data_IF_968086469486
#
_entry.id   IF_968086469486
#
_cell.length_a   1.000
_cell.length_b   1.000
_cell.length_c   1.000
_cell.angle_alpha   90.00
_cell.angle_beta   90.00
_cell.angle_gamma   90.00
#
_symmetry.space_group_name_H-M   'P 1'
#
loop_
_entity.id
_entity.type
_entity.pdbx_description
1 polymer ?
2 non-polymer ?
3 non-polymer ?
4 non-polymer ?
5 non-polymer ?
6 non-polymer ?
7 water ?
#
# COMPACT_ATOMS: atom_id res chain seq x y z
N UNK A 1 -1.92 5.26 -33.90
CA UNK A 1 -2.97 6.34 -33.92
C UNK A 1 -2.38 7.70 -34.30
N UNK A 2 -3.25 8.60 -34.77
CA UNK A 2 -2.87 9.99 -35.05
C UNK A 2 -2.23 10.67 -33.84
N UNK A 3 -2.67 10.31 -32.63
CA UNK A 3 -2.15 10.86 -31.39
C UNK A 3 -0.68 10.49 -31.16
N UNK A 4 -0.30 9.27 -31.59
CA UNK A 4 1.04 8.67 -31.47
C UNK A 4 1.90 8.80 -32.76
N UNK A 5 1.46 9.54 -33.78
CA UNK A 5 2.22 9.68 -35.04
C UNK A 5 2.89 11.05 -35.07
N UNK A 6 4.18 11.09 -35.34
CA UNK A 6 4.92 12.38 -35.39
C UNK A 6 4.65 13.17 -36.67
N UNK A 7 4.12 14.40 -36.53
CA UNK A 7 3.96 15.34 -37.64
C UNK A 7 5.22 16.20 -37.84
N UNK A 8 5.82 16.70 -36.76
CA UNK A 8 7.09 17.42 -36.77
C UNK A 8 7.84 17.23 -35.45
N UNK A 9 9.16 17.10 -35.52
CA UNK A 9 10.02 17.16 -34.38
C UNK A 9 11.05 18.24 -34.61
N UNK A 10 11.37 19.00 -33.59
CA UNK A 10 12.24 20.16 -33.73
C UNK A 10 12.98 20.42 -32.43
N UNK A 11 14.27 20.79 -32.51
CA UNK A 11 15.02 21.33 -31.32
C UNK A 11 14.65 22.80 -31.10
N UNK A 12 14.30 23.18 -29.86
CA UNK A 12 13.92 24.54 -29.49
C UNK A 12 14.69 25.04 -28.28
N UNK A 13 14.56 26.33 -27.95
CA UNK A 13 15.09 26.85 -26.67
C UNK A 13 16.61 26.63 -26.60
N UNK A 14 17.28 27.10 -27.64
CA UNK A 14 18.74 26.92 -27.72
C UNK A 14 19.15 25.48 -27.83
N UNK A 15 18.30 24.64 -28.44
CA UNK A 15 18.52 23.21 -28.62
C UNK A 15 18.41 22.40 -27.32
N UNK A 16 17.96 23.05 -26.25
CA UNK A 16 17.80 22.39 -24.93
C UNK A 16 16.49 21.63 -24.74
N UNK A 17 15.53 21.79 -25.68
CA UNK A 17 14.22 21.10 -25.63
C UNK A 17 13.98 20.47 -26.98
N UNK A 18 13.32 19.32 -27.02
CA UNK A 18 12.73 18.86 -28.28
C UNK A 18 11.24 19.02 -28.18
N UNK A 19 10.60 19.52 -29.23
CA UNK A 19 9.15 19.62 -29.33
C UNK A 19 8.70 18.63 -30.39
N UNK A 20 7.68 17.86 -30.03
CA UNK A 20 6.96 17.03 -31.02
C UNK A 20 5.57 17.60 -31.23
N UNK A 21 5.27 17.89 -32.51
CA UNK A 21 3.93 18.16 -32.96
C UNK A 21 3.36 16.80 -33.45
N UNK A 22 2.28 16.35 -32.83
CA UNK A 22 1.65 15.06 -33.14
C UNK A 22 0.64 15.27 -34.21
N UNK A 23 0.19 14.18 -34.83
CA UNK A 23 -0.80 14.31 -35.85
C UNK A 23 -2.18 14.79 -35.36
N UNK A 24 -2.46 14.75 -34.05
CA UNK A 24 -3.71 15.38 -33.57
C UNK A 24 -3.57 16.90 -33.30
N UNK A 25 -2.38 17.43 -33.57
CA UNK A 25 -2.05 18.86 -33.41
C UNK A 25 -1.61 19.22 -31.99
N UNK A 26 -1.63 18.26 -31.06
CA UNK A 26 -1.08 18.48 -29.72
C UNK A 26 0.46 18.58 -29.76
N UNK A 27 1.07 19.22 -28.75
CA UNK A 27 2.51 19.45 -28.73
C UNK A 27 3.07 18.87 -27.44
N UNK A 28 4.20 18.20 -27.51
CA UNK A 28 4.86 17.67 -26.30
C UNK A 28 6.26 18.23 -26.29
N UNK A 29 6.84 18.38 -25.09
CA UNK A 29 8.17 18.94 -24.91
C UNK A 29 8.95 17.94 -24.10
N UNK A 30 10.22 17.76 -24.50
CA UNK A 30 11.15 16.87 -23.87
C UNK A 30 12.53 17.53 -23.67
N UNK A 31 12.96 17.69 -22.40
CA UNK A 31 14.26 18.28 -22.17
C UNK A 31 15.40 17.48 -22.80
N UNK A 32 16.31 18.18 -23.49
CA UNK A 32 17.49 17.52 -24.06
C UNK A 32 18.25 16.66 -23.04
N UNK A 33 18.42 17.16 -21.82
CA UNK A 33 19.16 16.39 -20.80
C UNK A 33 18.49 15.09 -20.45
N UNK A 34 17.15 15.07 -20.41
CA UNK A 34 16.35 13.88 -20.13
C UNK A 34 16.44 12.88 -21.27
N UNK A 35 16.41 13.34 -22.51
CA UNK A 35 16.55 12.44 -23.65
C UNK A 35 17.93 11.75 -23.60
N UNK A 36 18.99 12.50 -23.35
CA UNK A 36 20.34 11.95 -23.35
C UNK A 36 20.48 10.93 -22.22
N UNK A 37 19.93 11.29 -21.06
CA UNK A 37 19.93 10.39 -19.86
C UNK A 37 19.21 9.09 -20.13
N UNK A 38 18.24 9.13 -21.03
CA UNK A 38 17.42 7.97 -21.35
C UNK A 38 17.65 7.36 -22.74
N UNK A 39 18.82 7.65 -23.29
CA UNK A 39 19.28 6.94 -24.52
C UNK A 39 19.11 5.41 -24.37
N UNK A 40 18.43 4.73 -25.31
CA UNK A 40 18.25 3.28 -25.20
C UNK A 40 19.35 2.42 -25.84
N UNK A 41 20.47 3.01 -26.30
CA UNK A 41 21.49 2.25 -26.98
C UNK A 41 22.21 1.34 -26.00
N UNK A 42 22.96 0.38 -26.53
CA UNK A 42 23.60 -0.63 -25.68
C UNK A 42 24.66 -0.06 -24.75
N UNK A 43 25.26 1.08 -25.08
CA UNK A 43 26.22 1.70 -24.16
C UNK A 43 25.53 2.28 -22.94
N UNK A 44 24.32 2.78 -23.15
CA UNK A 44 23.61 3.56 -22.12
C UNK A 44 22.59 2.76 -21.35
N UNK A 45 22.20 1.63 -21.91
CA UNK A 45 21.00 0.90 -21.45
C UNK A 45 21.22 -0.57 -21.60
N UNK A 46 21.05 -1.29 -20.48
CA UNK A 46 21.22 -2.72 -20.42
C UNK A 46 19.86 -3.38 -20.68
N UNK A 47 19.65 -3.81 -21.93
CA UNK A 47 18.33 -4.31 -22.31
C UNK A 47 17.86 -5.52 -21.48
N UNK A 48 18.74 -6.47 -21.13
CA UNK A 48 18.29 -7.64 -20.41
C UNK A 48 17.69 -7.24 -19.05
N UNK A 49 18.22 -6.16 -18.46
CA UNK A 49 17.79 -5.67 -17.14
C UNK A 49 16.73 -4.59 -17.22
N UNK A 50 16.53 -4.05 -18.42
CA UNK A 50 15.72 -2.86 -18.69
C UNK A 50 16.15 -1.74 -17.77
N UNK A 51 17.46 -1.49 -17.71
CA UNK A 51 18.03 -0.57 -16.72
C UNK A 51 19.08 0.33 -17.33
N UNK A 52 19.26 1.50 -16.71
CA UNK A 52 20.20 2.49 -17.18
C UNK A 52 21.68 2.16 -16.76
N UNK A 53 22.57 2.02 -17.73
CA UNK A 53 24.01 1.88 -17.50
C UNK A 53 24.71 3.24 -17.41
N UNK A 54 24.12 4.22 -18.12
CA UNK A 54 24.69 5.55 -18.18
C UNK A 54 24.90 6.09 -16.76
N UNK A 55 26.06 6.67 -16.52
CA UNK A 55 26.37 7.26 -15.21
C UNK A 55 25.98 8.76 -15.20
N UNK A 56 25.66 9.27 -14.02
CA UNK A 56 25.53 10.72 -13.83
C UNK A 56 26.79 11.46 -14.33
N UNK A 57 27.96 10.88 -14.05
CA UNK A 57 29.23 11.44 -14.45
C UNK A 57 29.36 11.64 -15.97
N UNK A 58 28.63 10.86 -16.76
CA UNK A 58 28.65 10.95 -18.22
C UNK A 58 27.72 12.03 -18.79
N UNK A 59 26.81 12.57 -17.96
CA UNK A 59 25.72 13.40 -18.47
C UNK A 59 26.10 14.86 -18.35
N UNK A 60 26.21 15.54 -19.49
CA UNK A 60 26.38 16.99 -19.51
C UNK A 60 25.02 17.66 -19.23
N UNK A 61 24.86 18.26 -18.05
CA UNK A 61 23.53 18.81 -17.68
C UNK A 61 23.12 20.00 -18.51
N UNK A 62 24.09 20.62 -19.20
CA UNK A 62 23.83 21.78 -20.11
C UNK A 62 23.72 21.36 -21.59
N UNK A 63 23.56 20.06 -21.84
CA UNK A 63 23.58 19.48 -23.21
C UNK A 63 22.41 20.03 -24.01
N UNK A 64 22.65 20.21 -25.30
CA UNK A 64 21.61 20.51 -26.26
C UNK A 64 21.75 19.54 -27.43
N UNK A 65 20.68 19.43 -28.20
CA UNK A 65 20.63 18.58 -29.36
C UNK A 65 21.51 19.18 -30.46
N UNK A 66 22.42 18.39 -31.02
CA UNK A 66 23.22 18.87 -32.12
C UNK A 66 22.49 18.75 -33.45
N UNK A 67 21.87 17.62 -33.69
CA UNK A 67 21.08 17.42 -34.89
C UNK A 67 19.93 16.49 -34.62
N UNK A 68 18.88 16.63 -35.42
CA UNK A 68 17.64 15.86 -35.25
C UNK A 68 17.02 15.60 -36.59
N UNK A 69 16.70 14.33 -36.88
CA UNK A 69 15.80 14.01 -38.00
C UNK A 69 14.68 13.10 -37.46
N UNK A 70 13.62 12.93 -38.27
CA UNK A 70 12.50 12.15 -37.82
C UNK A 70 11.69 11.59 -38.95
N UNK A 71 10.91 10.57 -38.64
CA UNK A 71 9.86 10.13 -39.49
C UNK A 71 8.61 10.02 -38.62
N UNK A 72 7.56 9.42 -39.16
CA UNK A 72 6.31 9.29 -38.40
C UNK A 72 6.39 8.50 -37.08
N UNK A 73 7.41 7.64 -36.96
CA UNK A 73 7.47 6.71 -35.82
C UNK A 73 8.71 6.80 -34.93
N UNK A 74 9.70 7.62 -35.31
CA UNK A 74 10.92 7.72 -34.51
C UNK A 74 11.60 9.06 -34.73
N UNK A 75 12.43 9.43 -33.76
CA UNK A 75 13.34 10.57 -33.89
C UNK A 75 14.78 10.03 -33.78
N UNK A 76 15.70 10.64 -34.52
CA UNK A 76 17.10 10.26 -34.55
C UNK A 76 17.88 11.52 -34.18
N UNK A 77 18.68 11.47 -33.10
CA UNK A 77 19.34 12.62 -32.53
C UNK A 77 20.86 12.42 -32.50
N UNK A 78 21.61 13.41 -32.97
CA UNK A 78 23.05 13.49 -32.70
C UNK A 78 23.33 14.49 -31.58
N UNK A 79 24.30 14.12 -30.77
CA UNK A 79 24.72 14.91 -29.61
C UNK A 79 26.08 15.59 -29.86
N UNK A 80 26.36 16.65 -29.10
CA UNK A 80 27.58 17.44 -29.38
C UNK A 80 28.89 16.65 -29.34
N UNK A 81 28.92 15.62 -28.51
CA UNK A 81 30.10 14.74 -28.41
C UNK A 81 30.09 13.57 -29.38
N UNK A 82 29.15 13.57 -30.33
CA UNK A 82 29.00 12.56 -31.36
C UNK A 82 28.25 11.29 -30.94
N UNK A 83 27.77 11.23 -29.72
CA UNK A 83 26.88 10.16 -29.36
C UNK A 83 25.60 10.31 -30.20
N UNK A 84 24.90 9.19 -30.36
CA UNK A 84 23.78 9.06 -31.28
C UNK A 84 22.67 8.28 -30.60
N UNK A 85 21.44 8.80 -30.65
CA UNK A 85 20.28 8.18 -30.03
C UNK A 85 19.04 8.08 -30.94
N UNK A 86 18.26 7.02 -30.74
CA UNK A 86 16.95 6.81 -31.39
C UNK A 86 15.83 6.63 -30.34
N UNK A 87 14.72 7.35 -30.53
CA UNK A 87 13.56 7.28 -29.63
C UNK A 87 12.32 6.99 -30.43
N UNK A 88 11.53 6.04 -29.96
CA UNK A 88 10.29 5.67 -30.65
C UNK A 88 9.15 6.61 -30.27
N UNK A 89 8.28 6.90 -31.23
CA UNK A 89 7.12 7.78 -31.01
C UNK A 89 6.19 7.38 -29.84
N UNK A 90 5.80 6.11 -29.78
CA UNK A 90 4.88 5.64 -28.74
C UNK A 90 5.51 5.76 -27.34
N UNK A 91 6.80 5.46 -27.23
CA UNK A 91 7.59 5.64 -25.99
C UNK A 91 7.60 7.09 -25.55
N UNK A 92 7.84 7.99 -26.50
CA UNK A 92 7.84 9.43 -26.19
C UNK A 92 6.45 9.90 -25.76
N UNK A 93 5.43 9.48 -26.51
CA UNK A 93 4.06 9.89 -26.24
C UNK A 93 3.63 9.57 -24.81
N UNK A 94 3.88 8.34 -24.37
CA UNK A 94 3.54 7.89 -23.02
C UNK A 94 4.25 8.77 -21.96
N UNK A 95 5.44 9.28 -22.30
CA UNK A 95 6.28 10.02 -21.39
C UNK A 95 6.21 11.54 -21.54
N UNK A 96 5.22 12.03 -22.26
CA UNK A 96 4.96 13.46 -22.35
C UNK A 96 4.95 14.11 -20.96
N UNK A 97 5.60 15.25 -20.86
CA UNK A 97 5.69 15.98 -19.59
C UNK A 97 4.48 16.84 -19.26
N UNK A 98 3.44 16.86 -20.11
CA UNK A 98 2.20 17.52 -19.71
C UNK A 98 1.62 16.95 -18.42
N UNK A 99 0.99 17.80 -17.65
CA UNK A 99 0.39 17.34 -16.40
C UNK A 99 -0.61 16.20 -16.64
N UNK A 100 -1.45 16.35 -17.64
CA UNK A 100 -2.44 15.30 -17.97
C UNK A 100 -1.78 13.95 -18.29
N UNK A 101 -0.71 13.96 -19.08
CA UNK A 101 -0.02 12.72 -19.44
C UNK A 101 0.69 12.10 -18.21
N UNK A 102 1.40 12.92 -17.47
CA UNK A 102 2.07 12.44 -16.26
C UNK A 102 1.06 11.83 -15.27
N UNK A 103 -0.09 12.48 -15.07
CA UNK A 103 -1.12 12.02 -14.10
C UNK A 103 -1.75 10.68 -14.55
N UNK A 104 -1.96 10.55 -15.85
CA UNK A 104 -2.48 9.33 -16.38
C UNK A 104 -1.55 8.18 -16.12
N UNK A 105 -0.25 8.42 -16.35
CA UNK A 105 0.72 7.38 -16.19
C UNK A 105 0.84 6.99 -14.70
N UNK A 106 0.82 8.00 -13.82
CA UNK A 106 0.88 7.70 -12.34
C UNK A 106 -0.32 6.84 -11.90
N UNK A 107 -1.51 7.11 -12.44
CA UNK A 107 -2.68 6.28 -12.18
C UNK A 107 -2.46 4.82 -12.58
N UNK A 108 -1.90 4.62 -13.77
CA UNK A 108 -1.63 3.28 -14.32
C UNK A 108 -0.59 2.54 -13.51
N UNK A 109 0.37 3.27 -12.94
CA UNK A 109 1.41 2.63 -12.12
C UNK A 109 0.92 2.28 -10.69
N UNK A 110 0.12 3.16 -10.09
CA UNK A 110 -0.12 3.07 -8.63
C UNK A 110 -1.57 2.81 -8.19
N UNK A 111 -2.50 2.75 -9.14
CA UNK A 111 -3.91 2.31 -8.88
C UNK A 111 -4.50 3.13 -7.69
N UNK A 112 -4.50 4.48 -7.77
CA UNK A 112 -4.92 5.28 -6.62
C UNK A 112 -6.44 5.27 -6.28
N UNK A 113 -7.29 4.75 -7.15
CA UNK A 113 -8.76 4.78 -6.95
C UNK A 113 -9.03 4.23 -5.54
N UNK A 114 -9.77 5.00 -4.73
CA UNK A 114 -10.05 4.58 -3.38
C UNK A 114 -11.56 4.71 -3.14
N UNK A 115 -12.20 3.67 -2.64
CA UNK A 115 -13.60 3.76 -2.33
C UNK A 115 -13.78 3.72 -0.82
N UNK A 116 -14.05 4.90 -0.24
CA UNK A 116 -14.29 5.04 1.20
C UNK A 116 -15.60 4.40 1.60
N UNK A 117 -15.66 3.87 2.81
CA UNK A 117 -16.87 3.18 3.28
C UNK A 117 -17.06 3.34 4.80
N UNK A 118 -18.34 3.24 5.16
CA UNK A 118 -18.84 3.25 6.53
C UNK A 118 -19.55 1.93 6.83
N UNK A 119 -20.48 1.97 7.79
CA UNK A 119 -21.26 0.78 8.17
C UNK A 119 -22.09 0.14 7.04
N UNK A 120 -22.25 0.84 5.92
CA UNK A 120 -22.96 0.31 4.74
C UNK A 120 -22.12 -0.65 3.90
N UNK A 121 -20.86 -0.84 4.25
CA UNK A 121 -19.97 -1.74 3.47
C UNK A 121 -20.63 -3.06 3.01
N UNK A 122 -20.49 -3.34 1.71
CA UNK A 122 -20.86 -4.63 1.13
C UNK A 122 -19.52 -5.34 0.99
N UNK A 123 -19.25 -6.29 1.89
CA UNK A 123 -17.91 -6.87 2.02
C UNK A 123 -17.56 -7.64 0.73
N UNK A 124 -16.54 -7.18 -0.03
CA UNK A 124 -16.28 -7.88 -1.28
C UNK A 124 -15.85 -9.32 -1.00
N UNK A 125 -16.40 -10.24 -1.78
CA UNK A 125 -16.24 -11.68 -1.51
C UNK A 125 -15.95 -12.46 -2.78
N UNK A 126 -14.88 -13.25 -2.72
CA UNK A 126 -14.53 -14.15 -3.78
C UNK A 126 -14.23 -15.55 -3.24
N UNK A 127 -14.20 -16.51 -4.15
CA UNK A 127 -13.82 -17.89 -3.81
C UNK A 127 -12.31 -18.09 -3.75
N UNK A 128 -11.85 -18.74 -2.66
CA UNK A 128 -10.42 -19.00 -2.36
C UNK A 128 -9.71 -19.77 -3.46
N UNK A 129 -10.25 -20.90 -3.82
CA UNK A 129 -9.60 -21.75 -4.84
C UNK A 129 -9.63 -21.09 -6.21
N UNK A 130 -10.68 -20.35 -6.53
CA UNK A 130 -10.76 -19.60 -7.78
C UNK A 130 -9.62 -18.58 -7.85
N UNK A 131 -9.36 -17.90 -6.75
CA UNK A 131 -8.31 -16.88 -6.70
C UNK A 131 -6.94 -17.55 -6.91
N UNK A 132 -6.75 -18.74 -6.35
CA UNK A 132 -5.50 -19.46 -6.55
C UNK A 132 -5.33 -19.95 -8.00
N UNK A 133 -6.41 -20.38 -8.61
CA UNK A 133 -6.36 -21.06 -9.92
C UNK A 133 -6.44 -20.09 -11.13
N UNK A 134 -7.20 -19.00 -11.03
CA UNK A 134 -7.53 -18.17 -12.18
C UNK A 134 -7.01 -16.74 -12.08
N UNK A 135 -6.25 -16.30 -13.09
CA UNK A 135 -5.75 -14.91 -13.06
C UNK A 135 -6.86 -13.85 -13.01
N UNK A 136 -7.98 -14.08 -13.69
CA UNK A 136 -9.08 -13.09 -13.66
C UNK A 136 -9.56 -12.86 -12.21
N UNK A 137 -9.68 -13.94 -11.46
CA UNK A 137 -10.09 -13.86 -10.06
C UNK A 137 -8.99 -13.28 -9.17
N UNK A 138 -7.72 -13.67 -9.37
CA UNK A 138 -6.64 -13.09 -8.57
C UNK A 138 -6.51 -11.56 -8.81
N UNK A 139 -6.76 -11.16 -10.05
CA UNK A 139 -6.79 -9.74 -10.41
C UNK A 139 -7.89 -8.98 -9.70
N UNK A 140 -9.11 -9.51 -9.76
CA UNK A 140 -10.20 -8.89 -9.04
C UNK A 140 -9.87 -8.80 -7.54
N UNK A 141 -9.24 -9.84 -7.01
CA UNK A 141 -8.86 -9.89 -5.61
C UNK A 141 -7.95 -8.74 -5.24
N UNK A 142 -6.82 -8.63 -5.91
CA UNK A 142 -5.85 -7.61 -5.51
C UNK A 142 -6.33 -6.18 -5.86
N UNK A 143 -7.04 -6.03 -6.96
CA UNK A 143 -7.52 -4.71 -7.36
C UNK A 143 -8.54 -4.20 -6.32
N UNK A 144 -9.38 -5.10 -5.84
CA UNK A 144 -10.40 -4.75 -4.87
C UNK A 144 -9.77 -4.48 -3.51
N UNK A 145 -8.77 -5.27 -3.16
CA UNK A 145 -7.96 -5.06 -1.95
C UNK A 145 -7.40 -3.65 -1.90
N UNK A 146 -6.80 -3.22 -3.01
CA UNK A 146 -6.26 -1.87 -3.14
C UNK A 146 -7.33 -0.79 -3.03
N UNK A 147 -8.42 -0.95 -3.77
CA UNK A 147 -9.43 0.10 -3.86
C UNK A 147 -10.32 0.20 -2.62
N UNK A 148 -10.86 -0.94 -2.17
CA UNK A 148 -11.78 -0.98 -1.01
C UNK A 148 -11.06 -1.17 0.34
N UNK A 149 -9.93 -1.86 0.33
CA UNK A 149 -9.12 -2.10 1.50
C UNK A 149 -9.32 -3.46 2.13
N UNK A 150 -10.29 -4.22 1.65
CA UNK A 150 -10.57 -5.57 2.21
C UNK A 150 -11.26 -6.44 1.19
N UNK A 151 -10.88 -7.71 1.14
CA UNK A 151 -11.61 -8.72 0.42
C UNK A 151 -11.72 -9.95 1.32
N UNK A 152 -12.89 -10.56 1.35
CA UNK A 152 -13.07 -11.84 2.01
C UNK A 152 -12.97 -12.93 0.99
N UNK A 153 -12.26 -14.00 1.34
CA UNK A 153 -12.22 -15.19 0.51
C UNK A 153 -12.91 -16.33 1.27
N UNK A 154 -13.88 -16.97 0.64
CA UNK A 154 -14.62 -18.06 1.25
C UNK A 154 -14.23 -19.40 0.62
N UNK A 155 -14.56 -20.50 1.29
CA UNK A 155 -14.20 -21.86 0.83
C UNK A 155 -12.75 -22.31 0.94
N UNK A 156 -11.93 -21.69 1.78
CA UNK A 156 -10.66 -22.29 2.12
C UNK A 156 -10.91 -23.52 3.04
N UNK A 157 -9.88 -24.28 3.38
CA UNK A 157 -10.06 -25.44 4.26
C UNK A 157 -10.15 -24.92 5.70
N UNK A 158 -10.28 -25.86 6.63
CA UNK A 158 -10.22 -25.54 8.06
C UNK A 158 -8.90 -26.01 8.70
N UNK A 159 -7.82 -25.98 7.89
CA UNK A 159 -6.48 -26.45 8.27
C UNK A 159 -5.48 -25.32 8.06
N UNK A 160 -4.40 -25.29 8.87
CA UNK A 160 -3.33 -24.32 8.63
C UNK A 160 -2.72 -24.48 7.21
N UNK A 161 -2.04 -23.45 6.73
CA UNK A 161 -1.40 -23.50 5.42
C UNK A 161 -2.12 -22.74 4.31
N UNK A 162 -3.29 -22.17 4.59
CA UNK A 162 -4.07 -21.52 3.54
C UNK A 162 -3.52 -20.11 3.28
N UNK A 163 -3.21 -19.33 4.32
CA UNK A 163 -2.59 -18.02 4.08
C UNK A 163 -1.27 -18.15 3.34
N UNK A 164 -0.52 -19.23 3.58
CA UNK A 164 0.73 -19.48 2.87
C UNK A 164 0.53 -19.66 1.35
N UNK A 165 -0.57 -20.29 0.95
CA UNK A 165 -0.90 -20.45 -0.44
C UNK A 165 -1.17 -19.08 -1.06
N UNK A 166 -1.87 -18.22 -0.34
CA UNK A 166 -2.16 -16.87 -0.84
C UNK A 166 -0.88 -16.05 -0.93
N UNK A 167 0.03 -16.25 0.01
CA UNK A 167 1.34 -15.60 -0.02
C UNK A 167 2.17 -15.95 -1.25
N UNK A 168 2.17 -17.23 -1.60
CA UNK A 168 2.84 -17.70 -2.81
C UNK A 168 2.17 -17.13 -4.06
N UNK A 169 0.86 -17.01 -4.05
CA UNK A 169 0.12 -16.41 -5.18
C UNK A 169 0.52 -14.94 -5.36
N UNK A 170 0.77 -14.22 -4.26
CA UNK A 170 1.25 -12.82 -4.29
C UNK A 170 2.73 -12.83 -4.72
N UNK A 171 3.53 -13.57 -3.97
CA UNK A 171 4.95 -13.75 -4.30
C UNK A 171 5.62 -14.37 -3.10
N UNK A 172 5.62 -13.63 -2.00
CA UNK A 172 6.08 -14.13 -0.73
C UNK A 172 5.49 -13.26 0.38
N UNK A 173 5.43 -13.86 1.59
CA UNK A 173 4.96 -13.19 2.83
C UNK A 173 6.08 -12.41 3.48
N UNK A 174 5.70 -11.63 4.47
CA UNK A 174 6.58 -10.68 5.13
C UNK A 174 6.88 -11.21 6.54
N UNK A 175 8.08 -11.75 6.72
CA UNK A 175 8.50 -12.38 7.98
C UNK A 175 8.70 -11.36 9.06
N UNK A 176 8.12 -11.62 10.24
CA UNK A 176 8.30 -10.75 11.39
C UNK A 176 8.68 -11.62 12.63
N UNK A 177 8.90 -10.98 13.78
CA UNK A 177 9.26 -11.70 15.00
C UNK A 177 8.16 -12.63 15.47
N UNK A 178 6.92 -12.48 14.99
CA UNK A 178 5.82 -13.44 15.32
C UNK A 178 5.76 -14.64 14.38
N UNK A 179 6.69 -14.71 13.40
CA UNK A 179 6.83 -15.84 12.49
C UNK A 179 6.51 -15.57 11.03
N UNK A 180 6.66 -16.60 10.21
CA UNK A 180 6.19 -16.51 8.83
C UNK A 180 4.68 -16.41 8.77
N UNK A 181 4.00 -17.21 9.60
CA UNK A 181 2.58 -17.09 9.86
C UNK A 181 2.49 -17.23 11.40
N UNK A 182 1.33 -16.90 11.94
CA UNK A 182 1.12 -16.89 13.40
C UNK A 182 -0.26 -17.35 13.80
N UNK A 183 -0.35 -17.92 15.01
CA UNK A 183 -1.59 -18.57 15.42
C UNK A 183 -2.31 -17.68 16.48
N UNK A 184 -3.48 -17.13 16.13
CA UNK A 184 -4.26 -16.34 17.10
C UNK A 184 -5.12 -17.29 17.89
N UNK A 185 -4.68 -17.56 19.10
CA UNK A 185 -5.34 -18.46 20.05
C UNK A 185 -4.98 -17.99 21.46
N UNK A 186 -5.78 -18.38 22.45
CA UNK A 186 -5.50 -18.14 23.85
C UNK A 186 -4.27 -18.99 24.24
N UNK A 187 -3.22 -18.34 24.76
CA UNK A 187 -1.98 -19.02 25.13
C UNK A 187 -1.55 -18.72 26.57
N UNK A 188 -1.06 -19.74 27.26
CA UNK A 188 -0.44 -19.59 28.60
C UNK A 188 0.78 -18.72 28.39
N UNK A 189 0.99 -17.78 29.30
CA UNK A 189 2.06 -16.82 29.22
C UNK A 189 2.07 -16.07 27.90
N UNK A 190 0.87 -15.68 27.44
CA UNK A 190 0.75 -14.98 26.19
C UNK A 190 1.76 -13.81 26.04
N UNK A 191 2.44 -13.75 24.88
CA UNK A 191 3.38 -12.68 24.61
C UNK A 191 2.76 -11.49 23.90
N UNK A 192 1.43 -11.51 23.74
CA UNK A 192 0.72 -10.46 23.05
C UNK A 192 -0.76 -10.51 23.46
N UNK A 193 -1.36 -9.37 23.70
CA UNK A 193 -2.79 -9.32 24.08
C UNK A 193 -3.66 -10.07 23.08
N UNK A 194 -3.19 -10.16 21.83
CA UNK A 194 -3.90 -10.94 20.81
C UNK A 194 -4.14 -12.40 21.21
N UNK A 195 -3.19 -12.97 21.92
CA UNK A 195 -3.15 -14.40 22.20
C UNK A 195 -3.82 -14.67 23.57
N UNK A 196 -4.99 -14.03 23.79
CA UNK A 196 -5.81 -14.17 24.96
C UNK A 196 -7.27 -14.21 24.47
N UNK A 197 -8.20 -14.36 25.40
CA UNK A 197 -9.63 -14.31 25.05
C UNK A 197 -10.25 -12.90 25.18
N UNK A 198 -9.42 -11.91 25.41
CA UNK A 198 -9.93 -10.58 25.61
C UNK A 198 -10.40 -9.92 24.35
N UNK A 199 -11.13 -8.83 24.54
CA UNK A 199 -11.54 -7.92 23.44
C UNK A 199 -10.28 -7.24 22.88
N UNK A 200 -10.16 -7.10 21.56
CA UNK A 200 -9.13 -6.22 20.97
C UNK A 200 -9.91 -5.04 20.41
N UNK A 201 -9.64 -3.83 20.91
CA UNK A 201 -10.25 -2.64 20.37
C UNK A 201 -9.59 -2.39 19.05
N UNK A 202 -10.14 -1.45 18.31
CA UNK A 202 -9.55 -1.08 17.02
C UNK A 202 -8.06 -0.76 17.07
N UNK A 203 -7.31 -1.45 16.23
CA UNK A 203 -5.88 -1.29 16.11
C UNK A 203 -5.47 -1.57 14.65
N UNK A 204 -4.31 -1.04 14.31
CA UNK A 204 -3.51 -1.53 13.21
C UNK A 204 -2.45 -2.50 13.78
N UNK A 205 -2.02 -3.51 12.99
CA UNK A 205 -1.00 -4.41 13.47
C UNK A 205 0.35 -3.84 13.30
N UNK A 206 1.14 -3.98 14.35
CA UNK A 206 2.57 -3.82 14.33
C UNK A 206 3.15 -2.41 14.17
N UNK A 207 2.51 -1.37 14.80
CA UNK A 207 3.15 -0.06 14.78
C UNK A 207 4.49 -0.04 15.55
N UNK A 208 4.81 -1.08 16.33
CA UNK A 208 6.15 -1.24 16.93
C UNK A 208 7.25 -1.37 15.88
N UNK A 209 6.90 -1.63 14.62
CA UNK A 209 7.91 -1.59 13.54
C UNK A 209 7.89 -0.26 12.79
N UNK A 210 9.06 0.19 12.34
CA UNK A 210 9.29 1.38 11.45
C UNK A 210 8.39 1.31 10.23
N UNK A 211 8.30 0.10 9.67
CA UNK A 211 7.57 -0.20 8.44
C UNK A 211 6.48 -1.22 8.74
N UNK A 212 5.34 -0.76 9.30
CA UNK A 212 4.37 -1.78 9.63
C UNK A 212 3.90 -2.54 8.38
N UNK A 213 3.52 -3.82 8.53
CA UNK A 213 2.99 -4.64 7.47
C UNK A 213 1.88 -3.92 6.68
N UNK A 214 2.03 -3.95 5.37
CA UNK A 214 1.07 -3.31 4.48
C UNK A 214 -0.27 -4.01 4.38
N UNK A 215 -0.20 -5.34 4.26
CA UNK A 215 -1.37 -6.18 4.05
C UNK A 215 -1.37 -7.28 5.06
N UNK A 216 -2.56 -7.56 5.59
CA UNK A 216 -2.76 -8.63 6.53
C UNK A 216 -3.63 -9.72 5.93
N UNK A 217 -3.28 -10.97 6.18
CA UNK A 217 -4.12 -12.13 5.80
C UNK A 217 -4.55 -12.87 7.07
N UNK A 218 -5.86 -13.13 7.24
CA UNK A 218 -6.34 -13.81 8.46
C UNK A 218 -7.33 -14.88 8.10
N UNK A 219 -7.02 -16.13 8.46
CA UNK A 219 -7.80 -17.30 8.08
C UNK A 219 -8.41 -17.95 9.34
N UNK A 220 -9.72 -18.16 9.33
CA UNK A 220 -10.42 -18.80 10.42
C UNK A 220 -10.40 -20.31 10.26
N UNK A 221 -9.68 -20.95 11.18
CA UNK A 221 -9.57 -22.41 11.32
C UNK A 221 -10.67 -22.94 12.25
N UNK A 222 -10.85 -22.30 13.42
CA UNK A 222 -11.88 -22.68 14.43
C UNK A 222 -12.48 -21.40 14.97
N UNK A 223 -13.81 -21.38 15.10
CA UNK A 223 -14.50 -20.21 15.68
C UNK A 223 -15.30 -20.66 16.89
N UNK A 224 -15.53 -19.72 17.81
CA UNK A 224 -16.30 -19.98 19.00
C UNK A 224 -17.70 -19.33 18.86
N UNK A 225 -18.67 -19.97 19.50
CA UNK A 225 -20.02 -19.38 19.61
C UNK A 225 -20.11 -18.38 20.79
N UNK A 226 -19.05 -18.28 21.62
CA UNK A 226 -19.16 -17.50 22.88
C UNK A 226 -18.84 -16.04 22.69
N UNK A 227 -18.35 -15.68 21.50
CA UNK A 227 -17.99 -14.32 21.19
C UNK A 227 -17.04 -14.33 20.00
N UNK A 228 -16.08 -13.40 20.00
CA UNK A 228 -15.08 -13.33 18.95
C UNK A 228 -15.50 -12.83 17.58
N UNK A 229 -16.60 -12.08 17.52
CA UNK A 229 -16.93 -11.44 16.25
C UNK A 229 -15.88 -10.40 15.87
N UNK A 230 -15.83 -10.12 14.56
CA UNK A 230 -14.87 -9.23 13.94
C UNK A 230 -15.46 -7.86 13.74
N UNK A 231 -14.63 -6.84 13.87
CA UNK A 231 -15.02 -5.48 13.56
C UNK A 231 -13.91 -4.78 12.78
N UNK A 232 -14.35 -3.93 11.86
CA UNK A 232 -13.42 -3.19 10.98
C UNK A 232 -13.95 -1.79 10.82
N UNK A 233 -13.05 -0.87 10.51
CA UNK A 233 -13.44 0.51 10.18
C UNK A 233 -12.42 1.04 9.12
N UNK A 234 -12.88 1.91 8.24
CA UNK A 234 -12.06 2.53 7.19
C UNK A 234 -11.34 3.74 7.84
N UNK A 235 -10.08 3.57 8.26
CA UNK A 235 -9.34 4.66 8.88
C UNK A 235 -9.21 5.94 8.09
N UNK A 236 -9.07 5.82 6.77
CA UNK A 236 -8.99 7.01 5.94
C UNK A 236 -10.29 7.81 5.97
N UNK A 237 -11.42 7.08 5.95
CA UNK A 237 -12.74 7.71 6.09
C UNK A 237 -12.89 8.39 7.47
N UNK A 238 -12.47 7.67 8.52
CA UNK A 238 -12.52 8.25 9.87
C UNK A 238 -11.66 9.49 10.01
N UNK A 239 -10.46 9.49 9.43
CA UNK A 239 -9.55 10.63 9.59
C UNK A 239 -10.16 11.84 8.89
N UNK A 240 -10.82 11.61 7.76
CA UNK A 240 -11.51 12.67 7.03
C UNK A 240 -12.59 13.32 7.93
N UNK A 241 -13.37 12.50 8.63
CA UNK A 241 -14.41 12.99 9.51
C UNK A 241 -13.78 13.72 10.69
N UNK A 242 -12.71 13.18 11.24
CA UNK A 242 -12.05 13.86 12.37
C UNK A 242 -11.54 15.28 12.01
N UNK A 243 -10.94 15.42 10.83
CA UNK A 243 -10.40 16.69 10.34
C UNK A 243 -11.54 17.69 10.26
N UNK A 244 -12.69 17.24 9.80
CA UNK A 244 -13.86 18.11 9.64
C UNK A 244 -14.46 18.49 10.99
N UNK A 245 -14.67 17.51 11.86
CA UNK A 245 -15.34 17.75 13.15
C UNK A 245 -14.45 18.36 14.18
N UNK A 246 -13.19 17.97 14.21
CA UNK A 246 -12.28 18.41 15.27
C UNK A 246 -10.88 18.60 14.72
N UNK A 247 -10.66 19.74 14.09
CA UNK A 247 -9.40 20.00 13.41
C UNK A 247 -8.18 20.08 14.38
N UNK A 248 -8.43 20.51 15.62
CA UNK A 248 -7.40 20.49 16.71
C UNK A 248 -6.92 19.08 17.03
N UNK A 249 -7.86 18.14 17.20
CA UNK A 249 -7.54 16.78 17.47
C UNK A 249 -6.84 16.15 16.29
N UNK A 250 -7.31 16.44 15.07
CA UNK A 250 -6.60 15.98 13.85
C UNK A 250 -5.15 16.48 13.78
N UNK A 251 -4.95 17.73 14.12
CA UNK A 251 -3.63 18.36 14.07
C UNK A 251 -2.68 17.72 15.07
N UNK A 252 -3.16 17.52 16.30
CA UNK A 252 -2.38 16.80 17.32
C UNK A 252 -2.00 15.42 16.88
N UNK A 253 -2.96 14.62 16.41
CA UNK A 253 -2.65 13.26 16.11
C UNK A 253 -1.76 13.10 14.85
N UNK A 254 -1.84 14.05 13.93
CA UNK A 254 -1.04 14.01 12.72
C UNK A 254 0.32 14.67 12.85
N UNK A 255 0.61 15.23 14.04
CA UNK A 255 1.90 15.89 14.27
C UNK A 255 2.69 15.37 15.46
N UNK A 256 2.10 14.51 16.28
CA UNK A 256 2.73 14.11 17.55
C UNK A 256 3.35 12.73 17.39
N UNK A 257 4.66 12.64 17.61
CA UNK A 257 5.29 11.32 17.63
C UNK A 257 4.97 10.55 18.93
N UNK A 258 4.47 9.34 18.76
CA UNK A 258 4.13 8.40 19.78
C UNK A 258 5.08 7.24 19.71
N UNK A 259 5.60 6.81 20.87
CA UNK A 259 6.53 5.68 20.96
C UNK A 259 5.72 4.37 21.10
N UNK A 260 6.15 3.32 20.37
CA UNK A 260 5.59 1.96 20.44
C UNK A 260 6.72 0.98 20.75
N UNK A 261 6.37 -0.12 21.43
CA UNK A 261 7.31 -1.09 21.97
C UNK A 261 6.75 -2.48 21.93
N UNK A 262 7.64 -3.46 21.85
CA UNK A 262 7.25 -4.85 21.96
C UNK A 262 8.47 -5.63 22.45
N UNK A 263 8.33 -6.33 23.59
CA UNK A 263 9.42 -7.11 24.12
C UNK A 263 8.89 -8.52 24.44
N UNK A 264 9.69 -9.52 24.11
CA UNK A 264 9.32 -10.92 24.35
C UNK A 264 10.03 -11.91 23.46
N UNK A 265 9.47 -13.12 23.33
CA UNK A 265 10.10 -14.19 22.60
C UNK A 265 9.06 -14.89 21.77
N UNK A 266 9.30 -15.01 20.46
CA UNK A 266 8.44 -15.83 19.63
C UNK A 266 9.31 -16.47 18.56
N UNK A 267 9.35 -15.97 17.33
CA UNK A 267 10.25 -16.55 16.31
C UNK A 267 11.70 -16.51 16.77
N UNK A 268 12.09 -15.38 17.34
CA UNK A 268 13.31 -15.31 18.11
C UNK A 268 13.02 -14.33 19.26
N UNK A 269 14.01 -14.06 20.09
CA UNK A 269 13.87 -13.03 21.14
C UNK A 269 13.94 -11.62 20.55
N UNK A 270 13.09 -10.72 21.06
CA UNK A 270 12.98 -9.38 20.54
C UNK A 270 12.80 -8.30 21.59
N UNK A 271 13.26 -7.10 21.21
CA UNK A 271 13.11 -5.90 22.01
C UNK A 271 13.02 -4.74 20.99
N UNK A 272 11.79 -4.43 20.60
CA UNK A 272 11.44 -3.55 19.47
C UNK A 272 10.95 -2.18 19.95
N UNK A 273 11.39 -1.09 19.30
CA UNK A 273 10.96 0.27 19.65
C UNK A 273 10.79 1.06 18.36
N UNK A 274 9.74 1.86 18.31
CA UNK A 274 9.51 2.75 17.19
C UNK A 274 8.89 4.06 17.63
N UNK A 275 8.85 5.00 16.69
CA UNK A 275 8.11 6.23 16.86
C UNK A 275 7.29 6.51 15.62
N UNK A 276 6.01 6.86 15.80
CA UNK A 276 5.16 7.19 14.66
C UNK A 276 4.20 8.30 15.04
N UNK A 277 3.78 9.05 14.03
CA UNK A 277 2.56 9.85 14.17
C UNK A 277 1.37 8.90 13.94
N UNK A 278 0.37 8.94 14.80
CA UNK A 278 -0.78 8.03 14.70
C UNK A 278 -1.50 8.22 13.36
N UNK A 279 -1.68 9.47 12.96
CA UNK A 279 -2.18 9.85 11.64
C UNK A 279 -1.02 10.40 10.81
N UNK A 280 -0.60 9.59 9.84
CA UNK A 280 0.55 9.86 9.04
C UNK A 280 0.19 10.41 7.66
N UNK A 281 0.58 11.66 7.40
CA UNK A 281 0.16 12.37 6.22
C UNK A 281 1.30 12.42 5.19
N UNK A 282 0.98 12.45 3.90
CA UNK A 282 1.99 12.82 2.87
C UNK A 282 2.31 14.32 2.86
N UNK A 283 3.16 14.74 1.91
CA UNK A 283 3.62 16.13 1.84
C UNK A 283 2.50 17.06 1.43
N UNK A 284 1.40 16.50 0.96
CA UNK A 284 0.23 17.28 0.57
C UNK A 284 -0.87 17.26 1.63
N UNK A 285 -0.62 16.66 2.79
CA UNK A 285 -1.63 16.66 3.83
C UNK A 285 -2.66 15.52 3.71
N UNK A 286 -2.50 14.61 2.76
CA UNK A 286 -3.38 13.42 2.67
C UNK A 286 -2.93 12.27 3.55
N UNK A 287 -3.86 11.65 4.25
CA UNK A 287 -3.53 10.51 5.09
C UNK A 287 -3.08 9.33 4.22
N UNK A 288 -1.89 8.80 4.53
CA UNK A 288 -1.37 7.56 3.89
C UNK A 288 -1.25 6.35 4.80
N UNK A 289 -1.18 6.55 6.12
CA UNK A 289 -1.15 5.43 7.01
C UNK A 289 -1.65 5.86 8.40
N UNK A 290 -2.29 4.90 9.05
CA UNK A 290 -2.62 4.98 10.47
C UNK A 290 -1.74 3.99 11.19
N UNK A 291 -1.11 4.49 12.26
CA UNK A 291 -0.20 3.72 13.09
C UNK A 291 -0.75 3.73 14.53
N UNK A 292 -1.50 2.70 14.90
CA UNK A 292 -2.11 2.70 16.24
C UNK A 292 -2.50 1.32 16.77
N UNK A 293 -1.85 0.93 17.85
CA UNK A 293 -2.26 -0.25 18.63
C UNK A 293 -2.13 0.17 20.10
N UNK A 294 -3.26 0.24 20.79
CA UNK A 294 -3.25 0.77 22.16
C UNK A 294 -2.50 -0.13 23.11
N UNK A 295 -2.39 -1.39 22.74
CA UNK A 295 -1.69 -2.36 23.57
C UNK A 295 -0.18 -2.17 23.55
N UNK A 296 0.38 -1.71 22.42
CA UNK A 296 1.84 -1.58 22.26
C UNK A 296 2.36 -0.17 22.29
N UNK A 297 1.48 0.79 22.42
CA UNK A 297 1.89 2.14 22.68
C UNK A 297 2.72 2.14 23.99
N UNK A 298 3.91 2.75 24.00
CA UNK A 298 4.80 2.61 25.15
C UNK A 298 4.27 3.41 26.35
N UNK A 299 4.77 3.05 27.52
CA UNK A 299 4.60 3.87 28.72
C UNK A 299 5.45 5.16 28.57
N UNK A 300 6.49 5.06 27.75
CA UNK A 300 7.36 6.21 27.41
C UNK A 300 6.59 7.07 26.45
N UNK A 301 6.47 8.35 26.77
CA UNK A 301 5.82 9.32 25.89
C UNK A 301 6.65 10.57 25.83
N UNK A 302 7.28 10.81 24.67
CA UNK A 302 8.36 11.82 24.56
C UNK A 302 7.79 13.15 24.10
N UNK A 303 7.08 13.79 25.01
CA UNK A 303 6.51 15.10 24.80
C UNK A 303 6.61 15.83 26.15
N UNK A 304 6.62 17.16 26.09
CA UNK A 304 6.56 17.93 27.33
C UNK A 304 5.22 17.69 28.02
N UNK A 305 5.21 17.94 29.32
CA UNK A 305 4.08 17.52 30.16
C UNK A 305 2.75 18.20 29.70
N UNK A 306 2.84 19.45 29.26
CA UNK A 306 1.66 20.20 28.88
C UNK A 306 1.00 19.70 27.60
N UNK A 307 1.70 18.91 26.83
CA UNK A 307 1.12 18.32 25.62
C UNK A 307 0.45 16.98 25.87
N UNK A 308 0.62 16.44 27.08
CA UNK A 308 0.12 15.07 27.34
C UNK A 308 -1.43 14.97 27.36
N UNK A 309 -2.10 15.75 28.21
CA UNK A 309 -3.51 15.58 28.33
C UNK A 309 -4.27 15.93 27.01
N UNK A 310 -3.83 16.99 26.32
CA UNK A 310 -4.45 17.24 25.00
C UNK A 310 -4.27 16.12 23.99
N UNK A 311 -3.15 15.41 24.01
CA UNK A 311 -2.98 14.24 23.18
C UNK A 311 -4.03 13.17 23.48
N UNK A 312 -4.22 12.86 24.77
CA UNK A 312 -5.18 11.83 25.11
C UNK A 312 -6.58 12.29 24.72
N UNK A 313 -6.88 13.57 24.88
CA UNK A 313 -8.21 14.08 24.50
C UNK A 313 -8.47 13.92 23.01
N UNK A 314 -7.41 14.19 22.23
CA UNK A 314 -7.46 13.98 20.77
C UNK A 314 -7.66 12.52 20.42
N UNK A 315 -6.90 11.64 21.06
CA UNK A 315 -6.98 10.20 20.82
C UNK A 315 -8.38 9.65 21.12
N UNK A 316 -8.98 10.10 22.25
CA UNK A 316 -10.34 9.68 22.63
C UNK A 316 -11.31 10.06 21.53
N UNK A 317 -11.19 11.29 21.02
CA UNK A 317 -12.09 11.72 19.93
C UNK A 317 -12.01 10.82 18.68
N UNK A 318 -10.78 10.43 18.33
CA UNK A 318 -10.51 9.55 17.20
C UNK A 318 -11.15 8.14 17.38
N UNK A 319 -10.89 7.49 18.51
CA UNK A 319 -11.45 6.19 18.84
C UNK A 319 -12.99 6.24 18.94
N UNK A 320 -13.53 7.27 19.58
CA UNK A 320 -15.00 7.48 19.59
C UNK A 320 -15.60 7.52 18.16
N UNK A 321 -14.92 8.20 17.24
CA UNK A 321 -15.40 8.21 15.84
C UNK A 321 -15.30 6.84 15.18
N UNK A 322 -14.23 6.10 15.46
CA UNK A 322 -14.07 4.75 14.93
C UNK A 322 -15.21 3.84 15.38
N UNK A 323 -15.65 4.02 16.62
CA UNK A 323 -16.67 3.20 17.23
C UNK A 323 -18.08 3.59 16.83
N UNK A 324 -18.27 4.72 16.16
CA UNK A 324 -19.61 5.17 15.82
C UNK A 324 -20.31 4.14 14.93
N UNK A 325 -21.62 3.97 15.13
CA UNK A 325 -22.42 3.01 14.35
C UNK A 325 -22.44 3.37 12.84
N UNK A 326 -22.17 4.61 12.47
CA UNK A 326 -22.05 4.99 11.05
C UNK A 326 -20.73 4.52 10.42
N UNK A 327 -19.71 4.25 11.22
CA UNK A 327 -18.37 3.94 10.72
C UNK A 327 -18.06 2.46 10.70
N UNK A 328 -18.38 1.77 11.78
CA UNK A 328 -17.89 0.44 11.88
C UNK A 328 -18.76 -0.61 11.21
N UNK A 329 -18.12 -1.68 10.74
CA UNK A 329 -18.74 -2.84 10.08
C UNK A 329 -18.36 -4.07 10.91
N UNK A 330 -19.36 -4.86 11.30
CA UNK A 330 -19.15 -6.00 12.22
C UNK A 330 -19.53 -7.27 11.48
N UNK A 331 -18.82 -8.36 11.67
CA UNK A 331 -19.16 -9.59 11.00
C UNK A 331 -18.61 -10.75 11.78
N UNK A 332 -19.04 -11.94 11.46
CA UNK A 332 -18.52 -13.14 12.11
C UNK A 332 -17.77 -14.00 11.07
N UNK A 333 -16.52 -14.34 11.36
CA UNK A 333 -15.72 -15.27 10.53
C UNK A 333 -16.10 -16.69 10.87
N UNK A 334 -16.36 -17.51 9.85
CA UNK A 334 -16.52 -18.96 10.02
C UNK A 334 -15.30 -19.75 9.48
N UNK A 335 -15.16 -21.00 9.92
CA UNK A 335 -14.08 -21.83 9.40
C UNK A 335 -14.11 -21.88 7.87
N UNK A 336 -12.96 -21.65 7.27
CA UNK A 336 -12.89 -21.58 5.81
C UNK A 336 -12.82 -20.18 5.28
N UNK A 337 -13.17 -19.21 6.11
CA UNK A 337 -13.15 -17.81 5.64
C UNK A 337 -11.75 -17.23 5.80
N UNK A 338 -11.33 -16.41 4.85
CA UNK A 338 -10.07 -15.67 4.99
C UNK A 338 -10.40 -14.21 4.68
N UNK A 339 -9.88 -13.27 5.47
CA UNK A 339 -9.93 -11.85 5.08
C UNK A 339 -8.51 -11.40 4.79
N UNK A 340 -8.39 -10.57 3.77
CA UNK A 340 -7.16 -9.96 3.36
C UNK A 340 -7.45 -8.47 3.23
N UNK A 341 -6.65 -7.67 3.93
CA UNK A 341 -6.95 -6.24 4.09
C UNK A 341 -5.76 -5.33 4.22
N UNK A 342 -6.00 -4.06 3.91
CA UNK A 342 -4.96 -3.00 3.99
C UNK A 342 -4.74 -2.58 5.46
N UNK A 343 -3.64 -3.03 5.99
CA UNK A 343 -3.25 -2.82 7.39
C UNK A 343 -2.76 -1.39 7.66
N UNK A 344 -2.54 -0.61 6.60
CA UNK A 344 -2.22 0.80 6.74
C UNK A 344 -3.45 1.71 6.80
N UNK A 345 -4.58 1.21 6.30
CA UNK A 345 -5.78 2.01 6.18
C UNK A 345 -6.91 1.59 7.15
N UNK A 346 -7.22 0.30 7.20
CA UNK A 346 -8.26 -0.17 8.10
C UNK A 346 -7.72 -0.19 9.53
N UNK A 347 -8.62 -0.01 10.50
CA UNK A 347 -8.36 -0.55 11.84
C UNK A 347 -9.31 -1.74 12.05
N UNK A 348 -8.87 -2.67 12.87
CA UNK A 348 -9.63 -3.91 13.06
C UNK A 348 -9.58 -4.32 14.52
N UNK A 349 -10.51 -5.17 14.86
CA UNK A 349 -10.68 -5.56 16.27
C UNK A 349 -11.51 -6.81 16.39
N UNK A 350 -11.69 -7.27 17.63
CA UNK A 350 -12.46 -8.46 17.84
C UNK A 350 -13.08 -8.45 19.23
N UNK A 351 -14.25 -9.05 19.35
CA UNK A 351 -14.97 -9.10 20.61
C UNK A 351 -14.40 -10.18 21.51
N UNK A 352 -14.56 -10.00 22.83
CA UNK A 352 -14.08 -11.00 23.78
C UNK A 352 -14.82 -12.32 23.62
N UNK A 353 -14.22 -13.40 24.11
CA UNK A 353 -14.90 -14.70 24.12
C UNK A 353 -14.46 -15.47 25.35
N UNK A 354 -15.00 -16.66 25.55
CA UNK A 354 -14.76 -17.44 26.77
C UNK A 354 -13.61 -18.47 26.59
N UNK A 355 -12.68 -18.47 27.54
CA UNK A 355 -11.62 -19.50 27.67
C UNK A 355 -12.20 -20.87 27.94
N UNK A 356 -11.48 -21.89 27.48
CA UNK A 356 -11.92 -23.26 27.69
C UNK A 356 -10.73 -24.15 27.92
N UNK A 357 -10.99 -25.42 28.17
CA UNK A 357 -9.96 -26.38 28.51
C UNK A 357 -9.15 -26.79 27.27
N UNK A 358 -9.76 -26.78 26.08
CA UNK A 358 -8.98 -26.86 24.83
C UNK A 358 -9.26 -25.63 23.98
N UNK A 359 -8.45 -25.46 22.96
CA UNK A 359 -8.58 -24.31 22.07
C UNK A 359 -9.97 -24.29 21.39
N UNK A 360 -10.75 -23.23 21.62
CA UNK A 360 -12.11 -23.07 21.06
C UNK A 360 -12.15 -22.12 19.84
N UNK A 361 -11.04 -21.42 19.63
CA UNK A 361 -10.92 -20.41 18.58
C UNK A 361 -9.47 -20.35 18.09
N UNK A 362 -9.29 -20.32 16.77
CA UNK A 362 -8.00 -20.41 16.13
C UNK A 362 -8.05 -19.71 14.75
N UNK A 363 -7.28 -18.62 14.60
CA UNK A 363 -7.06 -17.99 13.30
C UNK A 363 -5.56 -18.13 12.96
N UNK A 364 -5.23 -18.34 11.67
CA UNK A 364 -3.87 -18.26 11.24
C UNK A 364 -3.72 -16.97 10.39
N UNK A 365 -2.76 -16.14 10.77
CA UNK A 365 -2.49 -14.87 10.10
C UNK A 365 -1.11 -14.78 9.48
N UNK A 366 -0.96 -13.84 8.56
CA UNK A 366 0.33 -13.53 7.95
C UNK A 366 0.25 -12.12 7.39
N UNK A 367 1.41 -11.59 7.04
CA UNK A 367 1.54 -10.29 6.45
C UNK A 367 2.19 -10.33 5.07
N UNK A 368 1.94 -9.28 4.30
CA UNK A 368 2.59 -9.08 3.00
C UNK A 368 2.93 -7.61 2.85
N UNK A 369 4.00 -7.34 2.14
CA UNK A 369 4.45 -5.98 1.83
C UNK A 369 3.62 -5.43 0.65
N UNK A 370 3.17 -4.18 0.76
CA UNK A 370 2.39 -3.60 -0.35
C UNK A 370 3.16 -3.61 -1.68
N UNK A 371 4.49 -3.54 -1.62
CA UNK A 371 5.24 -3.55 -2.88
C UNK A 371 5.15 -4.88 -3.58
N UNK A 372 5.07 -5.96 -2.80
CA UNK A 372 4.92 -7.33 -3.29
C UNK A 372 3.54 -7.48 -3.91
N UNK A 373 2.55 -6.98 -3.20
CA UNK A 373 1.19 -7.02 -3.66
C UNK A 373 1.01 -6.19 -4.97
N UNK A 374 1.48 -4.94 -4.98
CA UNK A 374 1.35 -4.08 -6.14
C UNK A 374 2.08 -4.65 -7.38
N UNK A 375 3.26 -5.25 -7.15
CA UNK A 375 3.97 -5.94 -8.23
C UNK A 375 3.05 -7.01 -8.90
N UNK A 376 2.49 -7.87 -8.09
CA UNK A 376 1.65 -8.94 -8.59
C UNK A 376 0.42 -8.38 -9.29
N UNK A 377 -0.11 -7.29 -8.75
CA UNK A 377 -1.30 -6.64 -9.32
C UNK A 377 -0.98 -6.09 -10.72
N UNK A 378 0.22 -5.50 -10.86
CA UNK A 378 0.62 -4.98 -12.17
C UNK A 378 0.78 -6.11 -13.16
N UNK A 379 1.41 -7.22 -12.74
CA UNK A 379 1.59 -8.37 -13.63
C UNK A 379 0.26 -9.00 -14.07
N UNK A 380 -0.61 -9.18 -13.08
CA UNK A 380 -1.92 -9.74 -13.32
C UNK A 380 -2.72 -8.89 -14.30
N UNK A 381 -2.75 -7.57 -14.06
CA UNK A 381 -3.48 -6.65 -14.97
C UNK A 381 -3.04 -6.81 -16.42
N UNK A 382 -1.73 -6.84 -16.62
CA UNK A 382 -1.17 -7.06 -17.97
C UNK A 382 -1.61 -8.41 -18.56
N UNK A 383 -1.57 -9.47 -17.77
CA UNK A 383 -1.97 -10.81 -18.20
C UNK A 383 -3.47 -10.85 -18.59
N UNK A 384 -4.32 -10.19 -17.80
CA UNK A 384 -5.78 -10.19 -18.03
C UNK A 384 -6.19 -9.25 -19.21
N UNK A 385 -5.51 -8.10 -19.38
CA UNK A 385 -5.77 -7.18 -20.54
C UNK A 385 -5.14 -7.58 -21.88
X LIG B 1 -4.75 -7.35 14.74
X LIG C 1 23.40 5.83 -25.87
X LIG D 1 -4.59 -9.65 16.15
X LIG D 1 -6.04 -9.55 15.68
X LIG D 1 -8.28 -10.49 15.40
X LIG D 1 -9.09 -11.70 15.92
X LIG D 1 -4.23 -10.79 16.50
X LIG D 1 -3.86 -8.65 16.05
X LIG D 1 -6.42 -8.48 15.26
X LIG D 1 -8.59 -12.44 16.79
X LIG D 1 -6.85 -10.61 15.78
X LIG D 1 -10.21 -11.83 15.39
X LIG E 1 0.76 -5.96 17.26
X LIG E 1 0.39 -9.02 16.08
X LIG E 1 1.39 -6.54 18.17
X LIG E 1 -0.36 -6.70 16.53
X LIG E 1 0.22 -10.45 16.16
X LIG E 1 0.82 -4.73 16.98
X LIG E 1 -0.57 -8.20 16.80
X LIG E 1 1.24 -11.02 15.24
X LIG E 1 0.55 -10.93 17.53
X LIG E 1 -1.13 -10.89 15.81
X LIG F 1 2.90 4.99 3.87
X LIG F 1 2.94 5.50 2.54
X LIG F 1 3.90 5.78 4.70
X LIG F 1 5.20 5.38 4.26
X LIG G 1 -3.58 -6.42 19.06
X LIG G 1 -3.46 -7.79 18.73
X LIG G 1 -2.98 -6.26 20.42
X LIG G 1 -1.55 -6.37 20.38
X LIG H 1 -5.42 -3.19 21.68
X LIG H 1 -6.22 -2.86 20.54
X LIG H 1 -5.99 -4.39 22.44
X LIG H 1 -7.37 -4.14 22.75
X LIG I 1 -10.76 -8.57 12.24
X LIG I 1 -10.15 -7.96 13.39
X LIG I 1 -10.77 -10.07 12.40
X LIG I 1 -11.57 -10.45 13.54
X LIG J 1 11.03 -8.89 4.32
X LIG J 1 10.55 -9.74 3.25
X LIG J 1 10.30 -9.10 5.67
X LIG J 1 11.02 -9.92 6.62
X LIG K 1 3.70 -0.92 26.28
X LIG K 1 3.54 -2.27 25.92
X LIG K 1 2.59 -0.48 27.24
X LIG K 1 2.77 -1.04 28.53
X LIG L 1 -2.72 1.08 -0.63
X LIG L 1 -3.44 2.19 -1.19
X LIG L 1 -2.09 1.45 0.72
X LIG L 1 -2.95 2.22 1.55
X LIG M 1 -6.50 13.85 5.16
X LIG M 1 -6.40 12.82 4.17
X LIG M 1 -7.69 13.45 6.02
X LIG M 1 -8.89 13.81 5.32
X LIG N 1 8.97 11.86 -18.36
X LIG N 1 9.36 10.71 -17.65
X LIG N 1 7.53 12.16 -18.15
X LIG N 1 7.30 12.34 -16.77
#
# INVERSE_FOLDING_TARGET
>A
SMACTIQKAEALDGAHLMQILWYDEEESLYPAVWLRDNCPCSDCYLDSAKARKLLVEALDVNIGIKGLIFDRKKVYITWPDEHYSEFQADWLKKRCFSKQARAKLQRELFFPECQYWGSELQLPTLDFEDVLRYDEHAYKWLSTLKKVGIVRLTGASDKPGEVSKLGKRMGFLYLTFYGHTWQVQDKIDANNVAYTTGKLSFHTDYPALHHPPGVQLLHCIKQTVTGGDSEIVDGFNVCQKLKKNNPQAFQILSSTFVDFTDIGVDYCDFSVQSKHKIIELDDKGQVVRINFNNATRDTIFDVPVERVQPFYAALKEFVDLMNSKESKFTFKMNPGDVITFDNWRLLHGRRSYEAGTEISRHLEGAYADWDVVMSRLRILRQRVENGN
>B hetero
1 NI NI
>C hetero
1 ZN ZN
>D hetero
1 OGA C1 C2 C4 C5 O1 O2 O2' O3 N1 O4
>E hetero
1 REE C1 N1 O1 C2 N2 O2 C3 C4 C5 C6
>F hetero
1 EDO C1 O1 C2 O2
>G hetero
1 EDO C1 O1 C2 O2
>H hetero
1 EDO C1 O1 C2 O2
>I hetero
1 EDO C1 O1 C2 O2
>J hetero
1 EDO C1 O1 C2 O2
>K hetero
1 EDO C1 O1 C2 O2
>L hetero
1 EDO C1 O1 C2 O2
>M hetero
1 EDO C1 O1 C2 O2
>N hetero
1 EDO C1 O1 C2 O2
#
